data_IF_186216552969
#
_entry.id   IF_186216552969
#
_cell.length_a   1.000
_cell.length_b   1.000
_cell.length_c   1.000
_cell.angle_alpha   90.00
_cell.angle_beta   90.00
_cell.angle_gamma   90.00
#
_symmetry.space_group_name_H-M   'P 1'
#
loop_
_entity.id
_entity.type
_entity.pdbx_description
1 polymer ?
#
# COMPACT_ATOMS: atom_id res chain seq x y z
N UNK A 1 -5.74 -8.79 5.58
CA UNK A 1 -5.54 -7.63 4.77
C UNK A 1 -3.84 -8.02 3.96
N UNK A 2 -4.22 -8.79 3.23
CA UNK A 2 -2.55 -9.92 2.74
C UNK A 2 -2.54 -9.62 1.24
N UNK A 3 -3.83 -9.12 0.81
CA UNK A 3 -3.81 -8.95 -1.23
C UNK A 3 -3.02 -7.83 -1.83
N UNK A 4 -2.83 -6.54 -1.26
CA UNK A 4 -2.21 -5.60 -2.36
C UNK A 4 -0.99 -5.64 -1.89
N UNK A 5 -0.38 -5.60 -0.64
CA UNK A 5 1.29 -5.74 -0.58
C UNK A 5 1.51 -6.95 -0.55
N UNK A 6 1.56 -8.12 -0.90
CA UNK A 6 1.63 -9.53 -1.27
C UNK A 6 2.82 -9.22 -2.16
N UNK A 7 4.19 -9.68 -1.72
CA UNK A 7 5.56 -9.44 -2.67
C UNK A 7 5.97 -8.29 -2.29
N UNK A 8 5.55 -6.60 -1.16
CA UNK A 8 6.30 -5.80 -1.78
C UNK A 8 7.47 -5.89 -1.09
N UNK A 9 8.61 -5.08 -1.65
CA UNK A 9 9.59 -5.22 -1.49
C UNK A 9 10.27 -4.25 -0.16
N UNK A 10 9.22 -3.40 0.05
CA UNK A 10 9.96 -2.42 0.85
C UNK A 10 8.94 -3.12 2.06
N UNK A 11 8.25 -3.60 2.20
CA UNK A 11 7.39 -4.54 3.55
C UNK A 11 8.20 -5.32 3.95
N UNK A 12 8.93 -6.37 2.96
CA UNK A 12 9.94 -7.50 3.34
C UNK A 12 11.02 -6.97 3.87
N UNK A 13 11.82 -5.58 3.27
CA UNK A 13 12.77 -4.98 4.04
C UNK A 13 12.86 -4.08 5.52
N UNK A 14 11.39 -3.79 5.36
CA UNK A 14 11.13 -3.13 6.38
C UNK A 14 10.57 -4.06 7.79
N UNK A 15 9.77 -5.38 7.49
CA UNK A 15 9.70 -6.08 8.57
C UNK A 15 10.66 -6.40 9.24
N UNK A 16 11.75 -6.76 8.42
CA UNK A 16 12.69 -7.43 8.68
C UNK A 16 14.03 -6.27 9.84
N UNK A 17 13.79 -4.45 9.24
CA UNK A 17 14.51 -3.69 10.02
C UNK A 17 13.61 -3.01 11.14
N UNK A 18 12.63 -2.48 10.65
CA UNK A 18 11.63 -1.77 12.03
C UNK A 18 10.62 -2.88 12.64
N UNK A 19 10.33 -3.99 12.06
CA UNK A 19 9.10 -4.64 12.24
C UNK A 19 7.78 -5.07 11.72
N UNK A 20 7.16 -5.72 11.74
CA UNK A 20 5.85 -5.40 11.27
C UNK A 20 4.86 -4.24 11.09
N UNK A 21 4.81 -3.92 12.27
CA UNK A 21 3.72 -2.65 12.27
C UNK A 21 4.58 -1.66 11.93
N UNK A 22 5.61 -1.11 11.90
CA UNK A 22 6.31 -0.12 10.81
C UNK A 22 6.29 -0.21 9.14
N UNK A 23 6.44 -1.51 8.77
CA UNK A 23 6.22 -2.33 7.63
C UNK A 23 4.84 -2.06 6.67
N UNK A 24 3.54 -2.72 7.54
CA UNK A 24 2.73 -2.31 7.03
C UNK A 24 2.04 -0.49 7.06
N UNK A 25 2.02 0.26 8.27
CA UNK A 25 2.09 1.96 8.40
C UNK A 25 2.53 2.43 6.50
N UNK A 26 4.00 2.24 6.62
CA UNK A 26 5.07 2.05 5.40
C UNK A 26 3.94 1.90 3.79
N UNK A 27 3.68 0.74 3.93
CA UNK A 27 2.58 0.15 2.99
C UNK A 27 1.76 0.59 2.64
N UNK A 28 0.89 1.18 3.39
CA UNK A 28 -0.62 1.91 3.48
C UNK A 28 -0.13 3.33 2.55
N UNK A 29 0.64 3.87 3.62
CA UNK A 29 1.17 5.65 3.18
C UNK A 29 1.66 5.82 2.54
N UNK A 30 3.17 4.99 2.03
CA UNK A 30 4.34 5.42 1.38
C UNK A 30 5.03 4.41 0.30
N UNK A 31 4.15 2.97 -0.22
CA UNK A 31 4.54 1.95 -0.60
C UNK A 31 4.06 2.64 -1.81
N UNK A 32 4.89 1.94 -2.98
CA UNK A 32 4.44 2.29 -4.35
C UNK A 32 3.40 1.24 -4.72
N UNK A 33 3.25 0.60 -3.94
CA UNK A 33 1.63 -0.31 -4.36
C UNK A 33 0.51 0.42 -3.67
N UNK A 34 0.73 1.06 -2.32
CA UNK A 34 -0.42 1.67 -1.69
C UNK A 34 -0.60 3.02 -2.68
N UNK A 35 0.51 3.57 -2.86
CA UNK A 35 0.54 5.10 -3.34
C UNK A 35 -0.86 4.36 -5.21
N UNK A 36 -0.15 3.68 -5.69
CA UNK A 36 -1.21 3.17 -7.24
C UNK A 36 -2.57 2.57 -7.03
N UNK A 37 -2.87 1.96 -5.47
CA UNK A 37 -4.14 1.90 -5.02
C UNK A 37 -4.90 2.81 -4.67
N UNK A 38 -4.47 3.93 -4.09
CA UNK A 38 -4.84 5.36 -3.61
C UNK A 38 -5.16 5.75 -5.31
N UNK A 39 -4.17 6.13 -6.45
CA UNK A 39 -4.17 6.69 -7.60
C UNK A 39 -5.83 5.96 -8.03
N UNK A 40 -5.62 4.25 -7.87
CA UNK A 40 -6.96 4.13 -8.80
C UNK A 40 -8.14 3.72 -8.15
N UNK A 41 -8.42 4.23 -6.72
CA UNK A 41 -9.40 4.57 -5.89
C UNK A 41 -9.46 5.79 -6.15
N UNK A 42 -9.12 6.91 -6.48
CA UNK A 42 -9.35 8.22 -7.07
C UNK A 42 -9.96 8.25 -8.12
N UNK A 43 -9.41 7.69 -9.01
CA UNK A 43 -9.96 7.41 -10.49
C UNK A 43 -11.49 6.86 -10.39
N UNK A 44 -11.32 5.66 -9.70
CA UNK A 44 -13.04 5.50 -9.10
C UNK A 44 -14.23 5.93 -9.09
N UNK A 45 -13.22 6.96 -7.62
CA UNK A 45 -14.43 7.59 -7.01
C UNK A 45 -14.82 8.93 -8.08
N UNK A 46 -13.46 8.98 -9.25
CA UNK A 46 -14.10 10.26 -10.26
C UNK A 46 -14.92 9.69 -11.42
N UNK A 47 -14.75 8.51 -11.15
CA UNK A 47 -15.58 7.79 -12.34
C UNK A 47 -17.66 7.71 -11.50
N UNK A 48 -17.10 7.37 -10.59
CA UNK A 48 -18.56 7.37 -10.09
C UNK A 48 -19.86 8.18 -9.85
N UNK A 49 -19.38 9.35 -10.05
CA UNK A 49 -20.19 10.06 -9.91
C UNK A 49 -21.12 10.04 -11.33
N UNK A 50 -22.55 9.24 -10.88
CA UNK A 50 -23.42 9.34 -11.71
C UNK A 50 -24.77 8.87 -11.09
#
# INVERSE_FOLDING_TARGET
MEDYCRGCFLHKYFSKEKGRRYAHNFCINKCTVGERLRKIGQELENSSGK
#
